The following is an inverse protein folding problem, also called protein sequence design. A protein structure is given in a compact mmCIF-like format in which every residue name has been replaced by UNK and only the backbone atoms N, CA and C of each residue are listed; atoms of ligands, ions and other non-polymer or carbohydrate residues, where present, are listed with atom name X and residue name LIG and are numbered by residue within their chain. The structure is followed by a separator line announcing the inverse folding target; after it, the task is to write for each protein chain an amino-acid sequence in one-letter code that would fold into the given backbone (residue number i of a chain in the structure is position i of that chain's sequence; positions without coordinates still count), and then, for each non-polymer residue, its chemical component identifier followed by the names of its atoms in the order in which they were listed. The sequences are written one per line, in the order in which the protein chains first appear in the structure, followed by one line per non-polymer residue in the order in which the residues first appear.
data_IF_178121044596
#
_entry.id   IF_178121044596
#
_cell.length_a   1.000
_cell.length_b   1.000
_cell.length_c   1.000
_cell.angle_alpha   90.00
_cell.angle_beta   90.00
_cell.angle_gamma   90.00
#
_symmetry.space_group_name_H-M   'P 1'
#
loop_
_entity.id
_entity.type
_entity.pdbx_description
1 polymer ?
#
# COMPACT_ATOMS: atom_id res chain seq x y z
N UNK A 1 8.62 0.25 18.62
CA UNK A 1 9.49 0.22 17.05
C UNK A 1 8.82 -1.01 16.33
N UNK A 2 8.39 -1.93 17.02
CA UNK A 2 7.41 -3.35 15.92
C UNK A 2 7.04 -3.02 14.61
N UNK A 3 6.03 -2.26 15.03
CA UNK A 3 5.11 -1.95 13.99
C UNK A 3 5.08 -1.50 12.96
N UNK A 4 5.97 -0.65 12.29
CA UNK A 4 6.48 -0.30 11.29
C UNK A 4 6.20 -1.13 9.86
N UNK A 5 6.91 -2.46 9.95
CA UNK A 5 6.69 -3.21 8.86
C UNK A 5 5.92 -4.35 9.11
N UNK A 6 5.10 -5.30 7.98
CA UNK A 6 4.63 -6.20 8.21
C UNK A 6 4.89 -6.96 6.57
N UNK A 7 4.89 -8.19 6.59
CA UNK A 7 5.07 -9.23 4.99
C UNK A 7 4.25 -10.52 5.43
N UNK A 8 3.23 -10.49 4.11
CA UNK A 8 2.46 -11.81 3.84
C UNK A 8 3.52 -11.91 3.02
N UNK A 9 3.68 -13.75 3.23
CA UNK A 9 4.28 -14.69 2.29
C UNK A 9 3.46 -15.49 1.10
N UNK A 10 4.05 -15.99 0.23
CA UNK A 10 3.50 -16.45 -1.06
C UNK A 10 2.97 -16.99 -0.58
N UNK A 11 3.00 -18.28 0.50
CA UNK A 11 2.12 -19.39 1.24
C UNK A 11 1.55 -18.83 2.63
N UNK A 12 -0.16 -18.83 2.37
CA UNK A 12 -0.66 -18.32 3.89
C UNK A 12 -0.56 -19.60 4.62
N UNK A 13 -0.73 -20.58 4.10
CA UNK A 13 -0.74 -21.89 4.67
C UNK A 13 0.20 -21.95 6.13
N UNK A 14 1.15 -21.90 5.40
CA UNK A 14 2.30 -21.78 6.32
C UNK A 14 2.58 -20.88 7.47
N UNK A 15 1.95 -19.62 6.80
CA UNK A 15 2.15 -18.77 7.94
C UNK A 15 1.08 -18.14 8.89
N UNK A 16 -0.32 -18.95 9.02
CA UNK A 16 -1.19 -18.88 9.85
C UNK A 16 -0.95 -20.59 10.71
N UNK A 17 -1.26 -20.17 11.92
CA UNK A 17 -1.76 -21.06 12.66
C UNK A 17 -3.09 -22.31 12.46
N UNK A 18 -3.05 -23.42 11.68
CA UNK A 18 -3.87 -24.44 11.55
C UNK A 18 -4.69 -24.43 12.86
N UNK A 19 -4.16 -24.65 13.82
CA UNK A 19 -4.49 -25.02 14.77
C UNK A 19 -5.66 -24.07 16.20
N UNK A 20 -5.72 -23.03 15.12
CA UNK A 20 -6.42 -21.75 16.43
C UNK A 20 -7.23 -21.18 15.91
N UNK A 21 -8.10 -20.44 16.16
CA UNK A 21 -9.28 -19.53 15.77
C UNK A 21 -8.86 -18.89 15.29
N UNK A 22 -9.66 -17.79 14.11
CA UNK A 22 -9.76 -16.65 13.44
C UNK A 22 -9.27 -15.64 14.38
N UNK A 23 -9.89 -15.35 15.48
CA UNK A 23 -9.61 -14.89 16.24
C UNK A 23 -8.46 -14.33 17.12
N UNK A 24 -7.57 -15.58 17.24
CA UNK A 24 -6.53 -15.79 17.79
C UNK A 24 -5.33 -15.80 16.91
N UNK A 25 -5.43 -16.16 15.65
CA UNK A 25 -4.77 -15.67 14.44
C UNK A 25 -4.78 -14.18 13.89
N UNK A 26 -5.64 -13.97 13.61
CA UNK A 26 -5.44 -12.23 13.19
C UNK A 26 -5.05 -11.79 14.28
N UNK A 27 -5.13 -11.81 15.44
CA UNK A 27 -5.01 -11.13 16.95
C UNK A 27 -3.52 -11.23 17.72
N UNK A 28 -2.97 -12.12 16.44
CA UNK A 28 -1.65 -12.74 17.07
C UNK A 28 -0.65 -11.51 17.47
N UNK A 29 -0.61 -11.05 16.42
CA UNK A 29 0.64 -9.88 16.48
C UNK A 29 -0.07 -8.42 17.55
N UNK A 30 -1.28 -8.74 17.81
CA UNK A 30 -1.59 -7.60 18.89
C UNK A 30 -1.54 -7.89 20.55
N UNK A 31 -1.25 -9.64 20.55
CA UNK A 31 -1.07 -9.83 21.89
C UNK A 31 0.40 -9.74 22.04
N UNK A 32 0.91 -10.25 21.17
CA UNK A 32 2.72 -9.44 21.34
C UNK A 32 3.10 -8.76 21.56
N UNK A 33 2.61 -7.41 21.43
CA UNK A 33 2.15 -6.09 21.15
C UNK A 33 2.36 -5.68 22.47
N UNK A 34 0.92 -5.63 23.02
CA UNK A 34 -0.02 -5.58 23.94
C UNK A 34 -0.10 -3.10 23.76
N UNK A 35 -0.07 -3.36 22.19
CA UNK A 35 -0.58 -2.14 21.82
C UNK A 35 -2.04 -2.00 21.01
N UNK A 36 -2.88 -2.76 21.67
CA UNK A 36 -4.11 -2.77 20.91
C UNK A 36 -5.39 -1.64 21.15
N UNK A 37 -4.52 -1.14 22.23
CA UNK A 37 -5.39 0.18 22.41
C UNK A 37 -4.66 1.27 22.26
N UNK A 38 -3.78 1.11 21.99
CA UNK A 38 -2.72 2.35 21.35
C UNK A 38 -2.98 2.78 20.18
N UNK A 39 -3.33 1.17 19.14
CA UNK A 39 -3.71 1.30 17.76
C UNK A 39 -4.86 1.67 17.35
N UNK A 40 -6.04 1.24 18.15
CA UNK A 40 -7.41 1.79 18.14
C UNK A 40 -7.96 2.91 18.54
N UNK A 41 -7.30 3.78 19.63
CA UNK A 41 -7.42 5.46 19.93
C UNK A 41 -6.67 6.10 18.66
N UNK A 42 -5.44 5.65 18.78
CA UNK A 42 -4.56 6.38 17.43
C UNK A 42 -5.41 6.55 15.85
N UNK A 43 -6.00 5.27 15.26
CA UNK A 43 -6.71 5.04 14.60
C UNK A 43 -8.04 6.17 14.35
N UNK A 44 -8.57 5.90 15.28
CA UNK A 44 -9.55 7.07 15.51
C UNK A 44 -9.23 8.29 15.48
N UNK A 45 -8.43 9.05 16.19
CA UNK A 45 -7.73 10.18 16.29
C UNK A 45 -7.33 10.71 14.59
N UNK A 46 -6.53 9.62 14.17
CA UNK A 46 -5.89 9.70 12.72
C UNK A 46 -7.43 10.14 11.50
N UNK A 47 -8.22 9.43 11.83
CA UNK A 47 -9.67 9.41 11.06
C UNK A 47 -10.68 10.71 11.44
N UNK A 48 -10.22 11.36 12.73
CA UNK A 48 -11.18 12.26 13.20
C UNK A 48 -10.11 13.69 12.72
N UNK A 49 -8.53 13.10 12.47
CA UNK A 49 -7.75 14.31 11.71
C UNK A 49 -8.03 14.51 10.34
N UNK A 50 -8.26 13.36 9.55
CA UNK A 50 -8.39 13.56 8.18
C UNK A 50 -9.48 13.80 7.65
N UNK A 51 -10.46 13.71 8.46
CA UNK A 51 -12.31 14.40 8.60
C UNK A 51 -12.35 15.87 8.60
N UNK A 52 -11.10 16.24 9.50
CA UNK A 52 -11.93 17.38 10.18
C UNK A 52 -10.93 18.51 8.71
N UNK A 53 -9.34 17.94 8.62
CA UNK A 53 -8.53 18.48 7.68
C UNK A 53 -9.47 18.70 6.15
N UNK A 54 -9.97 17.61 5.84
CA UNK A 54 -10.49 17.68 4.62
C UNK A 54 -11.75 18.90 3.97
N UNK A 55 -11.85 19.05 5.14
CA UNK A 55 -13.35 19.97 5.09
C UNK A 55 -12.90 21.25 5.48
N UNK A 56 -11.75 21.95 5.67
CA UNK A 56 -11.06 23.28 5.52
C UNK A 56 -10.71 23.68 4.34
N UNK A 57 -11.04 25.18 4.21
CA UNK A 57 -11.06 25.98 3.15
C UNK A 57 -9.81 26.84 2.67
N UNK A 58 -9.15 26.79 1.41
CA UNK A 58 -8.06 27.59 1.40
C UNK A 58 -6.57 27.41 2.04
N UNK A 59 -6.17 26.44 1.77
CA UNK A 59 -5.75 26.08 3.17
C UNK A 59 -4.04 25.80 2.50
N UNK A 60 -3.61 26.15 1.69
CA UNK A 60 -1.70 25.90 1.17
C UNK A 60 -0.64 26.59 1.97
N UNK A 61 -0.94 27.61 2.44
CA UNK A 61 -0.43 28.23 3.44
C UNK A 61 -0.58 27.79 4.91
N UNK A 62 -1.66 27.56 5.22
CA UNK A 62 -2.19 27.31 6.99
C UNK A 62 -1.81 25.99 6.96
N UNK A 63 -1.88 25.09 5.70
CA UNK A 63 -1.75 23.78 6.14
C UNK A 63 -0.54 23.18 6.15
N UNK A 64 0.47 23.67 5.83
CA UNK A 64 1.80 23.43 5.77
C UNK A 64 2.50 23.78 7.02
N UNK A 65 2.19 24.80 7.86
CA UNK A 65 2.24 24.77 9.59
C UNK A 65 1.71 23.62 10.15
N UNK A 66 0.29 23.15 9.76
CA UNK A 66 -0.21 21.86 10.47
C UNK A 66 0.77 20.37 10.41
N UNK A 67 0.60 20.45 8.65
CA UNK A 67 1.09 19.48 8.26
C UNK A 67 2.94 19.35 9.00
N UNK A 68 3.60 20.26 8.74
CA UNK A 68 5.21 20.33 9.38
C UNK A 68 4.90 19.75 10.82
N UNK A 69 4.37 20.29 11.54
CA UNK A 69 3.93 19.87 12.84
C UNK A 69 4.00 18.06 13.06
N UNK A 70 2.89 17.59 12.22
CA UNK A 70 2.29 16.33 12.32
C UNK A 70 3.24 15.36 11.14
N UNK A 71 3.94 15.61 10.49
CA UNK A 71 4.46 15.60 9.77
C UNK A 71 6.22 14.88 10.45
N UNK A 72 6.48 16.48 11.07
CA UNK A 72 7.03 15.64 12.63
C UNK A 72 6.89 14.98 13.47
N UNK A 73 5.31 14.71 13.88
CA UNK A 73 5.02 13.58 14.75
C UNK A 73 4.91 12.06 14.18
N UNK A 74 4.80 11.89 12.84
CA UNK A 74 5.17 10.66 12.51
C UNK A 74 6.48 10.37 12.06
N UNK A 75 7.72 11.29 12.48
CA UNK A 75 9.10 10.53 13.25
C UNK A 75 9.14 10.23 14.18
N UNK A 76 8.74 10.91 15.02
CA UNK A 76 8.16 10.65 16.95
C UNK A 76 7.62 9.64 17.56
N UNK A 77 7.82 9.18 18.68
CA UNK A 77 6.97 8.18 19.36
C UNK A 77 5.43 8.24 19.92
N UNK A 78 4.73 7.49 18.41
CA UNK A 78 3.72 7.38 18.97
C UNK A 78 3.27 7.17 20.48
N UNK A 79 2.55 7.85 20.87
CA UNK A 79 1.59 8.07 22.39
C UNK A 79 0.11 8.76 22.28
N UNK A 80 -0.39 7.82 23.10
CA UNK A 80 -1.97 8.30 23.38
C UNK A 80 -2.39 9.91 23.74
N UNK A 81 -0.86 10.67 24.26
CA UNK A 81 -1.25 11.92 24.45
C UNK A 81 -0.80 13.31 23.28
N UNK A 82 0.42 12.79 22.62
CA UNK A 82 0.46 13.19 21.75
C UNK A 82 -0.70 13.31 20.70
N UNK A 83 -1.03 12.02 20.20
CA UNK A 83 -2.27 11.82 19.64
C UNK A 83 -3.12 13.12 20.04
N UNK A 84 -3.32 12.87 21.08
CA UNK A 84 -4.31 13.78 21.65
C UNK A 84 -4.52 15.29 21.83
N UNK A 85 -2.88 15.50 21.60
CA UNK A 85 -2.59 17.20 21.71
C UNK A 85 -2.49 17.25 20.31
N UNK A 86 -1.67 16.75 19.43
CA UNK A 86 -2.25 17.08 17.94
C UNK A 86 -3.70 17.54 17.71
N UNK A 87 -4.58 16.04 17.54
CA UNK A 87 -5.93 16.23 17.51
C UNK A 87 -7.31 17.14 17.69
N UNK A 88 -7.00 17.03 18.80
CA UNK A 88 -7.52 18.16 20.03
C UNK A 88 -7.41 19.23 20.66
N UNK A 89 -5.84 19.43 20.79
CA UNK A 89 -5.49 20.83 21.12
C UNK A 89 -5.05 22.08 20.16
N UNK A 90 -4.11 21.27 19.21
CA UNK A 90 -3.71 22.11 18.18
C UNK A 90 -4.52 22.47 16.33
N UNK A 91 -5.41 21.35 16.29
CA UNK A 91 -6.20 21.61 15.54
C UNK A 91 -7.40 22.55 15.82
N UNK A 92 -7.53 22.53 17.14
CA UNK A 92 -9.05 23.25 17.99
C UNK A 92 -8.33 24.76 18.12
N UNK A 93 -7.05 25.13 18.09
CA UNK A 93 -6.40 26.17 18.44
C UNK A 93 -6.47 26.96 16.96
N UNK A 94 -6.09 25.98 15.72
CA UNK A 94 -6.59 26.06 14.60
C UNK A 94 -7.60 26.97 13.68
N UNK A 95 -8.63 25.65 14.16
CA UNK A 95 -10.08 26.04 14.34
C UNK A 95 -10.71 27.55 14.30
N UNK A 96 -10.28 27.47 16.18
CA UNK A 96 -10.77 29.19 16.76
C UNK A 96 -10.03 30.05 16.05
N UNK A 97 -8.71 29.96 15.47
CA UNK A 97 -8.53 31.32 14.38
C UNK A 97 -8.79 31.69 13.12
N UNK A 98 -9.24 30.20 12.55
CA UNK A 98 -10.30 30.47 11.63
C UNK A 98 -12.07 30.65 11.77
N UNK A 99 -12.13 30.50 12.35
CA UNK A 99 -14.09 30.62 13.26
C UNK A 99 -14.13 32.04 13.06
N UNK A 100 -12.65 32.92 13.53
CA UNK A 100 -12.62 34.61 13.81
C UNK A 100 -12.69 35.23 12.04
N UNK A 101 -12.83 34.44 11.09
CA UNK A 101 -12.66 34.92 9.76
C UNK A 101 -13.86 34.49 8.97
N UNK A 102 -14.71 33.29 9.20
CA UNK A 102 -15.72 32.43 9.01
C UNK A 102 -16.87 31.71 9.38
N UNK A 103 -17.12 32.62 10.94
CA UNK A 103 -17.89 31.80 11.57
C UNK A 103 -18.89 30.93 11.30
N UNK A 104 -19.98 31.30 10.10
CA UNK A 104 -20.71 30.10 9.89
C UNK A 104 -20.36 28.89 9.46
N UNK A 105 -18.94 28.76 8.50
CA UNK A 105 -18.72 28.16 7.68
C UNK A 105 -17.79 26.96 8.89
N UNK A 106 -17.19 27.50 9.72
CA UNK A 106 -16.59 27.00 10.55
C UNK A 106 -16.89 26.18 11.81
N UNK A 107 -17.99 26.98 11.96
CA UNK A 107 -19.01 26.22 13.42
C UNK A 107 -19.21 24.98 13.19
N UNK A 108 -19.90 23.86 12.40
CA UNK A 108 -20.28 22.74 12.41
C UNK A 108 -18.99 22.08 11.96
N UNK A 109 -17.04 22.43 11.55
CA UNK A 109 -16.59 21.66 11.63
C UNK A 109 -16.04 21.44 13.24
N UNK A 110 -16.16 23.14 14.13
CA UNK A 110 -15.94 23.03 15.18
C UNK A 110 -16.68 21.93 16.04
N UNK A 111 -17.81 22.42 15.92
CA UNK A 111 -18.96 21.12 16.59
C UNK A 111 -18.76 19.37 16.68
N UNK A 112 -18.21 19.23 15.31
CA UNK A 112 -17.80 17.62 15.29
C UNK A 112 -16.36 17.34 15.83
N UNK A 113 -15.43 18.46 15.86
CA UNK A 113 -14.14 18.07 16.55
C UNK A 113 -14.30 17.80 18.32
N UNK A 114 -15.13 18.64 18.78
CA UNK A 114 -15.68 18.67 20.35
C UNK A 114 -16.82 17.60 20.08
N UNK A 115 -17.09 16.91 19.31
CA UNK A 115 -17.99 15.48 19.20
C UNK A 115 -17.01 14.45 19.41
N UNK A 116 -16.09 14.91 18.55
CA UNK A 116 -15.17 13.42 18.10
C UNK A 116 -14.46 13.16 19.63
N UNK A 117 -14.18 14.39 20.20
CA UNK A 117 -13.28 14.82 21.63
C UNK A 117 -14.27 14.25 22.98
N UNK A 118 -15.18 14.17 22.90
CA UNK A 118 -16.17 13.79 23.47
C UNK A 118 -15.98 12.18 23.56
N UNK A 119 -16.40 11.63 22.38
CA UNK A 119 -16.36 10.56 22.11
C UNK A 119 -14.97 9.73 22.18
N UNK A 120 -13.69 10.48 21.82
CA UNK A 120 -13.09 9.74 22.42
C UNK A 120 -12.66 9.30 24.11
N UNK A 121 -13.42 10.14 24.92
CA UNK A 121 -13.25 10.36 26.26
C UNK A 121 -14.09 9.19 26.88
N UNK A 122 -14.85 8.23 26.21
CA UNK A 122 -15.09 6.82 26.58
C UNK A 122 -14.86 6.13 25.74
N UNK A 123 -13.76 6.12 24.22
CA UNK A 123 -12.98 4.52 24.39
C UNK A 123 -11.82 4.92 24.93
N UNK A 124 -11.06 5.77 25.73
CA UNK A 124 -9.74 5.65 26.57
C UNK A 124 -10.07 5.15 27.33
N UNK A 125 -11.60 4.53 27.69
CA UNK A 125 -11.85 3.96 29.07
C UNK A 125 -12.07 2.12 28.56
N UNK A 126 -11.96 1.71 27.68
CA UNK A 126 -12.40 0.51 26.90
C UNK A 126 -10.88 -0.17 27.45
N UNK A 127 -10.81 -1.26 27.76
CA UNK A 127 -10.12 -2.16 28.13
C UNK A 127 -8.90 -3.02 27.07
N UNK A 128 -8.14 -3.06 26.96
CA UNK A 128 -6.97 -4.18 26.12
C UNK A 128 -7.93 -4.79 24.98
N UNK A 129 -8.29 -5.71 26.11
CA UNK A 129 -9.46 -6.87 25.26
C UNK A 129 -10.03 -6.72 24.03
N UNK A 130 -10.99 -5.41 24.89
CA UNK A 130 -12.03 -4.77 23.92
C UNK A 130 -11.77 -4.08 22.86
N UNK A 131 -10.52 -3.39 22.68
CA UNK A 131 -10.25 -2.80 21.76
C UNK A 131 -8.84 -3.46 20.68
N UNK A 132 -8.55 -4.79 21.16
CA UNK A 132 -8.42 -5.54 20.05
C UNK A 132 -9.00 -6.57 19.63
N UNK A 133 -10.75 -6.74 20.13
CA UNK A 133 -12.02 -7.44 19.56
C UNK A 133 -12.01 -6.67 18.92
N UNK A 134 -12.28 -5.43 18.51
CA UNK A 134 -13.18 -4.07 17.91
C UNK A 134 -11.86 -4.09 16.58
N UNK A 135 -10.46 -4.20 16.93
CA UNK A 135 -9.55 -3.83 15.69
C UNK A 135 -9.84 -5.14 14.53
N UNK A 136 -9.74 -6.68 15.23
CA UNK A 136 -10.08 -7.94 14.75
C UNK A 136 -11.41 -7.68 13.72
N UNK A 137 -12.22 -7.30 14.25
CA UNK A 137 -13.75 -7.14 13.52
C UNK A 137 -13.93 -6.40 12.58
N UNK A 138 -13.08 -5.08 12.62
CA UNK A 138 -12.86 -3.94 11.79
C UNK A 138 -11.86 -4.11 10.41
N UNK A 139 -11.30 -5.41 10.90
CA UNK A 139 -10.19 -5.33 9.36
C UNK A 139 -10.90 -6.58 8.86
N UNK A 140 -11.40 -7.68 9.61
CA UNK A 140 -12.36 -8.92 9.00
C UNK A 140 -13.49 -8.57 7.91
N UNK A 141 -13.97 -7.25 8.49
CA UNK A 141 -15.19 -6.39 7.63
C UNK A 141 -14.46 -6.02 6.51
N UNK A 142 -13.37 -5.32 6.27
CA UNK A 142 -12.68 -4.79 5.24
C UNK A 142 -12.25 -5.74 4.12
N UNK A 143 -11.82 -6.99 4.85
CA UNK A 143 -11.78 -8.17 3.48
C UNK A 143 -12.86 -8.92 3.31
N UNK A 144 -14.36 -8.46 3.34
CA UNK A 144 -15.41 -9.21 3.53
C UNK A 144 -15.83 -10.41 3.94
N UNK A 145 -15.29 -10.39 5.72
CA UNK A 145 -15.10 -11.25 6.20
C UNK A 145 -16.14 -10.96 7.70
N UNK A 146 -16.94 -11.56 7.76
CA UNK A 146 -18.43 -11.46 9.03
C UNK A 146 -17.79 -11.71 10.60
N UNK A 147 -18.26 -10.75 11.40
CA UNK A 147 -17.79 -11.67 13.00
C UNK A 147 -17.88 -13.26 13.40
N UNK A 148 -18.70 -13.48 12.72
CA UNK A 148 -19.23 -14.97 12.95
C UNK A 148 -18.86 -15.84 12.26
N UNK A 149 -17.54 -15.41 11.85
CA UNK A 149 -16.41 -16.78 11.18
C UNK A 149 -14.86 -16.44 12.36
N UNK A 150 -15.14 -15.87 13.57
CA UNK A 150 -14.50 -15.66 15.12
C UNK A 150 -13.73 -16.94 15.26
N UNK A 151 -14.24 -18.28 15.45
CA UNK A 151 -14.51 -18.92 16.25
C UNK A 151 -13.99 -20.06 15.28
N UNK A 152 -14.01 -20.08 14.01
CA UNK A 152 -13.75 -20.71 13.12
C UNK A 152 -12.20 -20.62 12.59
N UNK A 153 -11.64 -22.31 12.13
CA UNK A 153 -10.57 -22.50 11.53
C UNK A 153 -9.69 -21.72 10.40
N UNK A 154 -8.44 -21.76 10.32
CA UNK A 154 -8.56 -20.83 8.66
C UNK A 154 -8.71 -22.39 7.54
N UNK A 155 -8.15 -23.36 8.22
CA UNK A 155 -8.54 -24.62 7.28
C UNK A 155 -9.82 -24.80 6.75
N UNK A 156 -10.70 -23.86 7.43
CA UNK A 156 -12.42 -24.16 6.92
C UNK A 156 -12.64 -23.35 6.01
N UNK A 157 -11.55 -22.47 5.48
CA UNK A 157 -11.79 -21.27 4.34
C UNK A 157 -11.24 -21.45 3.06
N UNK A 158 -12.00 -22.20 1.91
CA UNK A 158 -10.76 -22.50 0.68
C UNK A 158 -11.14 -21.13 0.50
N UNK A 159 -9.38 -20.98 -0.28
CA UNK A 159 -8.73 -19.74 -0.95
C UNK A 159 -8.56 -18.46 0.73
N UNK A 160 -10.03 -18.06 1.25
CA UNK A 160 -9.79 -17.58 2.51
C UNK A 160 -9.04 -17.04 3.19
N UNK A 161 -7.91 -18.06 3.41
CA UNK A 161 -6.78 -18.46 4.17
C UNK A 161 -5.57 -16.75 4.13
N UNK A 162 -5.64 -16.38 2.80
CA UNK A 162 -5.15 -15.21 2.22
C UNK A 162 -5.46 -14.23 2.31
N UNK A 163 -6.86 -14.01 2.85
CA UNK A 163 -7.79 -12.66 3.46
C UNK A 163 -7.33 -12.82 4.49
N UNK A 164 -7.00 -14.09 5.64
CA UNK A 164 -6.67 -13.89 6.76
C UNK A 164 -5.40 -13.66 7.35
N UNK A 165 -4.66 -14.04 6.16
CA UNK A 165 -3.52 -13.91 6.18
C UNK A 165 -3.40 -11.96 5.80
N UNK A 166 -3.69 -11.36 5.05
CA UNK A 166 -3.96 -9.68 4.93
C UNK A 166 -4.42 -9.44 6.10
N UNK A 167 -5.29 -9.57 6.88
CA UNK A 167 -6.29 -9.23 8.13
C UNK A 167 -5.21 -9.18 9.21
N UNK A 168 -4.30 -10.51 9.39
CA UNK A 168 -3.41 -10.53 10.24
C UNK A 168 -2.12 -9.51 10.12
N UNK A 169 -1.63 -9.22 8.80
CA UNK A 169 -0.79 -8.35 8.68
C UNK A 169 -0.94 -6.36 8.70
N UNK A 170 -2.43 -6.58 8.17
CA UNK A 170 -3.21 -4.82 8.33
C UNK A 170 -3.39 -4.79 9.61
N UNK A 171 -3.99 -5.09 10.42
CA UNK A 171 -4.82 -5.21 11.94
C UNK A 171 -3.26 -4.46 12.61
N UNK A 172 -1.98 -4.41 12.85
CA UNK A 172 -1.41 -3.83 13.14
C UNK A 172 -1.13 -2.34 13.41
N UNK A 173 -1.76 -1.78 11.96
CA UNK A 173 -1.55 -0.79 11.24
C UNK A 173 -0.14 -0.35 11.15
N UNK A 174 0.66 -1.58 9.56
CA UNK A 174 2.14 -1.45 9.19
C UNK A 174 1.55 0.18 8.37
N UNK A 175 3.09 1.22 8.92
CA UNK A 175 3.29 1.98 7.52
C UNK A 175 3.49 1.49 6.17
N UNK A 176 4.49 0.28 6.22
CA UNK A 176 4.92 -0.65 5.12
C UNK A 176 4.77 -2.07 4.88
N UNK A 177 3.78 -2.49 4.28
CA UNK A 177 3.34 -3.73 3.99
C UNK A 177 4.20 -4.21 2.53
N UNK A 178 4.94 -5.79 2.44
CA UNK A 178 5.40 -6.18 1.81
C UNK A 178 4.81 -7.46 1.81
N UNK A 179 4.30 -7.79 0.59
CA UNK A 179 3.67 -8.84 0.06
C UNK A 179 4.29 -9.57 -1.69
N UNK A 180 4.41 -10.85 -0.85
CA UNK A 180 5.69 -11.72 -1.48
C UNK A 180 4.88 -12.43 -2.35
N UNK A 181 4.44 -12.39 -3.74
CA UNK A 181 3.67 -13.38 -4.40
C UNK A 181 2.31 -13.60 -3.95
N UNK A 182 1.25 -12.91 -3.32
CA UNK A 182 0.17 -12.94 -2.31
C UNK A 182 -0.28 -13.83 -3.86
N UNK A 183 -1.06 -13.93 -4.98
CA UNK A 183 -1.58 -13.86 -5.50
C UNK A 183 -1.54 -15.27 -6.76
N UNK A 184 -0.28 -15.75 -6.60
CA UNK A 184 0.06 -16.60 -6.85
C UNK A 184 -0.38 -18.18 -7.20
N UNK A 185 -1.31 -18.77 -6.53
CA UNK A 185 -1.76 -19.91 -6.00
C UNK A 185 -3.40 -19.74 -6.15
N UNK A 186 -3.82 -18.24 -6.44
CA UNK A 186 -4.94 -18.28 -6.49
C UNK A 186 -5.80 -17.87 -8.52
N UNK A 187 -7.12 -18.49 -8.67
CA UNK A 187 -8.05 -18.39 -9.82
C UNK A 187 -8.27 -16.89 -10.29
N UNK A 188 -7.77 -16.29 -11.48
CA UNK A 188 -7.97 -15.06 -11.38
C UNK A 188 -9.03 -14.29 -11.18
N UNK A 189 -10.16 -15.08 -11.43
CA UNK A 189 -11.64 -14.09 -10.75
C UNK A 189 -11.00 -13.51 -9.02
N UNK A 190 -10.33 -14.61 -8.61
CA UNK A 190 -10.01 -14.42 -6.84
C UNK A 190 -9.05 -13.18 -6.35
N UNK A 191 -8.04 -13.22 -7.66
CA UNK A 191 -6.45 -12.38 -7.90
C UNK A 191 -7.28 -10.54 -7.91
N UNK A 192 -7.96 -10.87 -8.76
CA UNK A 192 -9.21 -9.38 -8.92
C UNK A 192 -9.51 -9.00 -7.56
N UNK A 193 -10.27 -9.62 -6.41
CA UNK A 193 -10.62 -9.45 -5.68
C UNK A 193 -9.66 -9.02 -4.40
N UNK A 194 -8.50 -10.05 -4.33
CA UNK A 194 -7.38 -9.54 -3.27
C UNK A 194 -6.91 -8.13 -3.39
N UNK A 195 -6.63 -7.82 -4.90
CA UNK A 195 -6.27 -6.92 -5.69
C UNK A 195 -7.28 -5.46 -5.60
N UNK A 196 -8.19 -5.76 -4.99
CA UNK A 196 -9.43 -4.47 -4.48
C UNK A 196 -9.17 -4.41 -3.19
N UNK A 197 -8.95 -5.16 -2.65
CA UNK A 197 -9.07 -5.20 -1.17
C UNK A 197 -7.69 -4.57 -0.64
N UNK A 198 -6.48 -4.58 -1.44
CA UNK A 198 -5.20 -4.17 -1.24
C UNK A 198 -5.58 -2.48 -1.50
N UNK A 199 -6.33 -2.69 -2.69
CA UNK A 199 -6.26 -0.61 -3.36
C UNK A 199 -7.58 0.20 -1.79
N UNK A 200 -8.13 -1.05 -1.59
CA UNK A 200 -9.12 -0.06 -0.35
C UNK A 200 -8.19 -0.53 0.93
N UNK A 201 -7.47 -1.43 1.39
CA UNK A 201 -6.63 -0.90 2.57
C UNK A 201 -5.15 0.12 2.37
N UNK A 202 -4.68 0.08 0.92
CA UNK A 202 -3.68 1.44 0.94
C UNK A 202 -4.35 2.55 0.91
N UNK A 203 -5.53 3.15 0.51
CA UNK A 203 -6.51 4.36 0.27
C UNK A 203 -7.05 4.17 2.06
N UNK A 204 -7.34 3.37 2.65
CA UNK A 204 -8.11 3.73 4.16
C UNK A 204 -7.01 4.17 5.03
N UNK A 205 -5.43 3.20 4.91
CA UNK A 205 -5.25 3.63 6.15
C UNK A 205 -3.28 3.88 5.66
N UNK A 206 -3.70 4.89 4.49
CA UNK A 206 -2.24 5.29 4.16
C UNK A 206 -1.45 4.60 3.98
N UNK A 207 -1.20 3.11 3.97
CA UNK A 207 -0.14 1.90 3.38
C UNK A 207 0.65 2.36 2.16
N UNK A 208 1.86 2.19 2.67
CA UNK A 208 2.59 1.87 1.64
C UNK A 208 3.05 0.37 1.17
N UNK A 209 2.59 -0.31 0.14
CA UNK A 209 2.80 -1.65 -0.66
C UNK A 209 3.67 -1.79 -1.39
N UNK A 210 5.11 -2.45 -0.95
CA UNK A 210 5.73 -3.08 -1.93
C UNK A 210 5.37 -4.75 -2.29
N UNK A 211 4.69 -4.87 -3.38
CA UNK A 211 4.07 -5.82 -3.78
C UNK A 211 5.00 -6.05 -5.16
N UNK A 212 5.38 -7.87 -4.51
CA UNK A 212 5.90 -8.54 -5.40
C UNK A 212 5.37 -9.14 -6.11
N UNK A 213 5.68 -9.75 -7.80
CA UNK A 213 4.55 -10.88 -8.24
C UNK A 213 5.55 -10.78 -10.00
N UNK A 214 5.60 -12.28 -10.19
CA UNK A 214 5.66 -12.05 -11.73
C UNK A 214 4.65 -11.58 -12.72
N UNK A 215 3.59 -11.51 -12.55
CA UNK A 215 2.19 -10.94 -14.02
C UNK A 215 2.46 -9.57 -13.53
N UNK A 216 2.96 -9.16 -14.81
CA UNK A 216 2.98 -7.73 -14.88
C UNK A 216 1.67 -7.14 -15.37
N UNK A 217 0.72 -7.54 -15.35
CA UNK A 217 -0.92 -7.44 -15.09
C UNK A 217 -1.51 -6.78 -14.00
N UNK A 218 -1.33 -7.66 -13.22
CA UNK A 218 -1.31 -7.81 -11.99
C UNK A 218 -1.02 -6.53 -10.86
N UNK A 219 0.99 -6.40 -11.57
CA UNK A 219 1.37 -4.86 -11.25
C UNK A 219 0.78 -4.04 -11.28
N UNK A 220 0.66 -3.78 -12.50
CA UNK A 220 -0.35 -2.86 -12.89
C UNK A 220 -1.25 -2.06 -12.29
N UNK A 221 -2.18 -3.11 -11.86
CA UNK A 221 -3.44 -2.42 -11.21
C UNK A 221 -3.13 -2.06 -9.48
N UNK A 222 -2.39 -2.38 -9.38
CA UNK A 222 -1.84 -1.62 -8.17
C UNK A 222 -0.92 -1.11 -7.41
N UNK A 223 0.16 -1.02 -8.63
CA UNK A 223 0.94 0.20 -8.43
C UNK A 223 1.44 1.14 -9.05
N UNK A 224 2.05 2.13 -8.41
CA UNK A 224 2.26 3.35 -9.14
C UNK A 224 3.33 3.32 -9.75
N UNK A 225 4.43 2.64 -9.41
CA UNK A 225 5.57 2.73 -9.55
C UNK A 225 6.03 1.25 -10.27
N UNK A 226 6.90 0.81 -10.75
CA UNK A 226 6.96 -0.27 -11.01
C UNK A 226 8.67 -0.67 -11.23
N UNK A 227 9.52 -1.75 -10.37
CA UNK A 227 10.60 -2.22 -10.71
C UNK A 227 11.12 -3.68 -11.06
N UNK A 228 11.80 -3.66 -12.55
CA UNK A 228 11.95 -5.17 -12.95
C UNK A 228 13.30 -5.84 -12.90
N UNK A 229 13.15 -6.40 -12.35
CA UNK A 229 14.43 -7.26 -11.72
C UNK A 229 14.73 -8.93 -12.22
N UNK A 230 15.93 -8.69 -12.47
CA UNK A 230 16.30 -10.13 -13.81
C UNK A 230 17.59 -10.66 -13.06
N UNK A 231 17.66 -12.13 -12.51
CA UNK A 231 18.75 -12.44 -12.14
C UNK A 231 19.41 -11.69 -11.12
N UNK A 232 18.39 -11.15 -10.43
CA UNK A 232 19.20 -10.32 -9.24
C UNK A 232 19.80 -8.94 -9.60
N UNK A 233 19.55 -8.61 -10.66
CA UNK A 233 19.77 -7.20 -11.16
C UNK A 233 18.49 -6.35 -11.36
N UNK A 234 18.35 -5.17 -11.13
CA UNK A 234 17.44 -4.62 -11.02
C UNK A 234 17.93 -3.74 -12.76
N UNK A 235 16.57 -4.02 -13.38
CA UNK A 235 17.19 -3.53 -14.53
C UNK A 235 16.58 -2.37 -15.30
N UNK A 236 14.76 -1.86 -14.69
CA UNK A 236 14.23 -0.78 -15.05
C UNK A 236 13.49 -0.45 -13.99
N UNK A 237 13.34 0.64 -13.76
CA UNK A 237 12.06 1.49 -12.76
C UNK A 237 11.29 2.65 -13.15
N UNK A 238 10.18 2.60 -13.31
CA UNK A 238 9.40 4.04 -13.26
C UNK A 238 8.11 4.40 -12.88
N UNK A 239 7.22 5.20 -13.25
CA UNK A 239 5.75 5.26 -13.41
C UNK A 239 5.46 4.01 -14.14
N UNK A 240 4.19 3.45 -13.37
CA UNK A 240 3.61 2.21 -14.37
C UNK A 240 3.36 2.55 -15.63
N UNK A 241 2.68 3.36 -15.69
CA UNK A 241 2.30 3.95 -17.33
C UNK A 241 3.79 3.35 -18.09
N UNK A 242 4.60 4.08 -17.39
CA UNK A 242 5.82 4.78 -18.44
C UNK A 242 6.62 2.82 -18.53
N UNK A 243 6.50 2.07 -17.69
CA UNK A 243 6.70 0.85 -17.40
C UNK A 243 6.01 0.34 -18.26
N UNK A 244 4.76 0.17 -18.91
CA UNK A 244 3.60 -0.43 -19.65
C UNK A 244 3.71 -0.03 -20.86
N UNK A 245 3.60 1.14 -21.01
CA UNK A 245 3.59 1.39 -22.11
C UNK A 245 4.77 1.59 -23.24
N UNK A 246 5.47 2.11 -22.66
CA UNK A 246 7.37 2.99 -22.96
C UNK A 246 8.55 1.86 -22.29
N UNK A 247 8.50 0.77 -22.35
CA UNK A 247 9.17 0.02 -21.72
C UNK A 247 10.63 0.17 -22.40
N UNK A 248 11.88 0.19 -21.97
CA UNK A 248 13.30 0.24 -22.52
C UNK A 248 13.91 -0.97 -22.91
N UNK A 249 13.93 -1.58 -21.36
CA UNK A 249 14.69 -2.74 -21.15
C UNK A 249 14.27 -4.30 -22.46
N UNK A 250 15.40 -4.68 -23.05
CA UNK A 250 14.67 -5.75 -24.22
C UNK A 250 14.28 -6.98 -22.80
N UNK A 251 14.34 -7.30 -21.46
CA UNK A 251 13.67 -7.79 -20.87
C UNK A 251 12.42 -7.54 -20.44
N UNK A 252 11.80 -6.23 -20.00
CA UNK A 252 10.55 -5.47 -19.74
C UNK A 252 9.87 -6.01 -20.84
N UNK A 253 10.41 -5.58 -22.17
CA UNK A 253 9.77 -5.79 -23.37
C UNK A 253 9.48 -6.98 -23.36
N UNK A 254 10.35 -8.60 -23.02
CA UNK A 254 9.72 -9.29 -23.73
C UNK A 254 8.66 -10.00 -22.01
N UNK A 255 8.65 -9.27 -21.42
CA UNK A 255 7.81 -9.34 -20.12
C UNK A 255 6.24 -9.22 -20.52
N UNK A 256 6.43 -8.02 -21.37
CA UNK A 256 5.38 -7.29 -21.20
C UNK A 256 4.53 -8.23 -23.31
N UNK A 257 5.36 -8.75 -23.86
CA UNK A 257 5.20 -9.50 -24.68
C UNK A 257 4.23 -11.16 -24.70
N UNK A 258 4.61 -11.49 -23.79
CA UNK A 258 4.48 -12.32 -22.91
C UNK A 258 2.74 -12.42 -22.50
N UNK A 259 2.42 -11.03 -22.47
CA UNK A 259 1.09 -10.90 -21.61
C UNK A 259 -0.16 -11.18 -22.80
N UNK A 260 -1.19 -12.21 -22.66
CA UNK A 260 -1.96 -12.28 -23.52
C UNK A 260 -3.07 -11.21 -24.10
N UNK A 261 -3.12 -11.08 -24.95
CA UNK A 261 -3.88 -9.76 -25.56
C UNK A 261 -5.11 -10.41 -26.51
N UNK A 262 -6.42 -9.92 -26.07
CA UNK A 262 -7.53 -10.04 -27.37
C UNK A 262 -7.60 -10.03 -28.15
N UNK A 263 -6.80 -9.06 -28.95
CA UNK A 263 -6.59 -8.60 -29.97
C UNK A 263 -5.26 -9.13 -30.79
N UNK A 264 -4.96 -10.12 -30.45
CA UNK A 264 -3.57 -10.96 -31.24
C UNK A 264 -4.13 -11.66 -32.12
N UNK A 265 -4.89 -11.50 -33.16
CA UNK A 265 -4.67 -12.36 -34.27
C UNK A 265 -3.88 -12.35 -34.81
N UNK A 266 -3.35 -14.35 -35.02
CA UNK A 266 -2.36 -14.91 -35.97
C UNK A 266 -1.04 -15.27 -34.73
N UNK A 267 -0.28 -16.21 -33.86
CA UNK A 267 0.62 -16.65 -35.03
C UNK A 267 1.84 -16.47 -34.02
N UNK A 268 1.93 -16.34 -32.90
CA UNK A 268 2.50 -16.93 -31.86
C UNK A 268 2.14 -16.67 -30.18
N UNK A 269 2.33 -17.66 -29.21
CA UNK A 269 2.17 -17.40 -28.01
C UNK A 269 3.69 -16.72 -27.71
N UNK A 270 4.48 -17.16 -28.56
CA UNK A 270 5.50 -16.98 -27.34
C UNK A 270 5.96 -15.06 -28.31
N UNK A 271 6.25 -14.23 -27.36
CA UNK A 271 6.75 -13.29 -27.99
C UNK A 271 7.87 -12.89 -28.18
N UNK A 272 9.10 -11.84 -28.06
CA UNK A 272 10.36 -12.13 -28.10
C UNK A 272 10.97 -12.56 -26.55
N UNK A 273 11.81 -13.87 -27.04
CA UNK A 273 12.19 -14.95 -25.95
C UNK A 273 14.29 -13.51 -25.48
N UNK A 274 14.19 -12.86 -24.15
CA UNK A 274 14.58 -11.94 -24.10
C UNK A 274 15.76 -13.22 -24.01
N UNK A 275 17.21 -13.03 -24.46
CA UNK A 275 18.76 -13.57 -24.12
C UNK A 275 19.50 -12.55 -23.07
N UNK A 276 19.96 -13.09 -22.31
CA UNK A 276 20.83 -11.86 -21.30
C UNK A 276 22.14 -11.47 -22.35
N UNK A 277 22.93 -12.46 -23.54
CA UNK A 277 23.57 -12.20 -23.83
C UNK A 277 24.44 -11.62 -24.82
N UNK A 278 22.65 -10.81 -25.62
CA UNK A 278 22.89 -9.84 -26.00
C UNK A 278 23.52 -8.84 -25.69
N UNK A 279 23.93 -8.65 -24.59
CA UNK A 279 24.25 -7.01 -24.02
C UNK A 279 25.86 -7.44 -23.93
N UNK A 280 26.63 -8.48 -23.97
CA UNK A 280 28.07 -8.59 -23.72
C UNK A 280 28.49 -7.69 -22.72
N UNK A 281 28.34 -7.54 -21.77
CA UNK A 281 28.86 -6.78 -20.81
C UNK A 281 30.09 -7.72 -20.18
N UNK A 282 31.39 -6.97 -20.08
CA UNK A 282 32.56 -6.97 -19.83
C UNK A 282 33.27 -6.12 -18.65
N UNK A 283 34.47 -6.02 -18.31
CA UNK A 283 35.06 -5.56 -16.96
C UNK A 283 35.23 -3.61 -18.01
N UNK A 284 34.86 -3.48 -19.35
CA UNK A 284 35.19 -2.22 -19.84
C UNK A 284 33.97 -1.83 -20.41
N UNK A 285 32.78 -2.70 -20.68
CA UNK A 285 31.91 -2.61 -21.08
C UNK A 285 30.81 -2.62 -19.98
N UNK A 286 30.89 -1.91 -18.87
CA UNK A 286 29.27 -2.27 -17.69
C UNK A 286 27.93 -1.40 -18.35
N UNK A 287 27.32 -1.79 -17.80
CA UNK A 287 26.03 -1.05 -17.76
C UNK A 287 25.90 -0.05 -16.84
N UNK A 288 25.17 1.51 -17.17
CA UNK A 288 25.06 2.21 -16.39
C UNK A 288 23.35 2.92 -15.90
N UNK A 289 23.27 3.35 -14.81
CA UNK A 289 21.51 3.74 -14.66
C UNK A 289 21.36 5.41 -15.55
N UNK A 290 20.61 5.24 -16.22
CA UNK A 290 20.12 5.78 -17.08
C UNK A 290 19.17 6.57 -17.19
N UNK A 291 19.22 7.86 -16.21
CA UNK A 291 17.81 8.97 -16.69
C UNK A 291 17.41 9.07 -17.69
N UNK A 292 15.80 8.68 -18.08
CA UNK A 292 15.21 8.74 -19.73
C UNK A 292 14.26 9.37 -19.70
N UNK A 293 13.80 10.10 -18.44
CA UNK A 293 13.18 11.58 -18.50
C UNK A 293 11.23 10.67 -17.72
N UNK A 294 10.93 11.18 -16.97
CA UNK A 294 9.13 11.40 -16.52
C UNK A 294 9.57 10.36 -15.02
N UNK A 295 10.88 10.19 -14.36
CA UNK A 295 10.96 9.52 -12.98
C UNK A 295 11.72 7.94 -13.47
N UNK A 296 11.56 7.50 -14.79
CA UNK A 296 11.70 6.89 -15.36
C UNK A 296 13.41 6.50 -15.97
N UNK A 297 14.10 5.10 -15.29
CA UNK A 297 15.19 4.98 -15.39
C UNK A 297 15.49 3.60 -16.23
N UNK A 298 16.39 3.24 -16.77
CA UNK A 298 16.65 2.23 -17.36
C UNK A 298 18.67 1.39 -17.09
N UNK A 299 18.99 0.43 -16.64
CA UNK A 299 20.35 0.01 -16.58
C UNK A 299 20.24 -0.62 -17.99
N UNK A 300 21.19 0.18 -18.46
CA UNK A 300 22.16 -0.17 -20.16
C UNK A 300 23.21 0.52 -20.59
N UNK A 301 24.38 0.05 -21.40
CA UNK A 301 25.43 1.12 -21.56
C UNK A 301 24.91 2.17 -22.54
N UNK A 302 25.61 2.98 -22.68
CA UNK A 302 25.75 4.55 -23.38
C UNK A 302 25.22 4.04 -24.94
N UNK A 303 25.72 2.74 -25.49
CA UNK A 303 25.23 2.25 -26.68
C UNK A 303 24.21 2.18 -27.23
N UNK A 304 23.95 1.07 -25.95
CA UNK A 304 22.40 0.50 -25.63
C UNK A 304 21.40 1.22 -25.86
N UNK A 305 21.19 2.10 -24.80
CA UNK A 305 20.87 3.75 -24.80
C UNK A 305 20.32 4.30 -25.95
N UNK A 306 21.17 4.91 -26.68
CA UNK A 306 21.29 4.80 -28.25
C UNK A 306 20.07 4.30 -28.81
N UNK A 307 20.27 2.61 -29.21
CA UNK A 307 19.42 1.58 -29.87
C UNK A 307 18.01 2.13 -28.90
N UNK A 308 18.09 1.70 -27.63
CA UNK A 308 16.30 1.91 -27.51
C UNK A 308 15.94 2.89 -27.52
N UNK A 309 16.48 4.26 -27.80
CA UNK A 309 15.92 5.71 -28.09
C UNK A 309 15.39 5.22 -29.63
N UNK A 310 16.47 4.87 -30.02
CA UNK A 310 15.94 4.81 -31.41
C UNK A 310 14.70 3.54 -31.90
N UNK A 311 14.82 3.25 -31.26
CA UNK A 311 13.76 1.76 -31.88
C UNK A 311 12.30 2.68 -31.41
N UNK A 312 11.99 3.24 -30.16
CA UNK A 312 11.13 4.20 -29.63
C UNK A 312 11.11 5.10 -30.75
N UNK A 313 11.95 5.61 -31.27
CA UNK A 313 11.25 7.14 -32.27
C UNK A 313 10.48 6.27 -33.79
N UNK A 314 10.86 5.41 -33.84
CA UNK A 314 10.40 4.29 -35.30
C UNK A 314 8.89 3.67 -34.62
N UNK A 315 8.92 3.31 -33.70
CA UNK A 315 7.48 2.91 -33.13
C UNK A 315 6.11 3.64 -33.26
N UNK A 316 6.78 4.96 -33.22
CA UNK A 316 5.64 6.20 -32.71
C UNK A 316 5.81 6.71 -34.56
N UNK A 317 6.34 6.68 -35.58
CA UNK A 317 6.18 6.64 -37.22
C UNK A 317 5.89 5.73 -37.82
N UNK A 318 5.28 4.59 -37.12
CA UNK A 318 4.70 3.33 -38.10
C UNK A 318 3.14 2.48 -37.34
N UNK A 319 2.48 4.11 -36.33
CA UNK A 319 1.51 3.96 -35.89
C UNK A 319 0.36 5.12 -36.58
#
# INVERSE_FOLDING_TARGET
MVNKVQMIFQDPTNSLNPFKDVKTVVGEGLSNTKNAKLIYITDFDEKVYNDITSQIKDSDKLINKIFDYVDQMTKLTYTLDNSYKVVYEDLLNVLNNLKANDKEFYTPIYNRLAESQLQRQTLIKLSEKECKHRLIVEILKQVGLDESVLSRYPLEFSGGQQRLGICRSVVLRPKLLIVDEPISALDVSIQTQVINIFNELKKKYSLTILFIAHDLRMVEYISDRIAVINKGVLLEIGPTDEIINNAYHPYTKSLLDAIPSIENEKGSLIGSIYDHNIHKYDENNQPEWHHIGNNHFVLATNKELEVYKFEKQNKYLNK
#
